data_IF_631917529510
#
_entry.id   IF_631917529510
#
_cell.length_a   1.000
_cell.length_b   1.000
_cell.length_c   1.000
_cell.angle_alpha   90.00
_cell.angle_beta   90.00
_cell.angle_gamma   90.00
#
_symmetry.space_group_name_H-M   'P 1'
#
loop_
_entity.id
_entity.type
_entity.pdbx_description
1 polymer ?
#
# COMPACT_ATOMS: atom_id res chain seq x y z
N UNK A 1 -46.94 4.76 32.40
CA UNK A 1 -46.94 3.43 31.69
C UNK A 1 -47.87 3.51 30.52
N UNK A 2 -47.20 2.94 29.09
CA UNK A 2 -48.14 3.29 27.98
C UNK A 2 -47.01 2.50 26.93
N UNK A 3 -47.25 1.25 26.78
CA UNK A 3 -46.95 0.43 25.94
C UNK A 3 -47.25 0.79 24.39
N UNK A 4 -46.45 1.44 23.87
CA UNK A 4 -46.66 1.90 22.18
C UNK A 4 -46.06 -0.15 21.48
N UNK A 5 -46.73 -1.04 21.13
CA UNK A 5 -46.30 -2.10 20.33
C UNK A 5 -46.41 -1.05 18.87
N UNK A 6 -45.12 -1.37 18.22
CA UNK A 6 -45.44 -1.31 16.49
C UNK A 6 -45.23 -2.34 16.02
N UNK A 7 -46.15 -3.26 15.62
CA UNK A 7 -45.86 -4.34 14.84
C UNK A 7 -45.63 -4.12 13.25
N UNK A 8 -44.80 -4.01 12.97
CA UNK A 8 -44.06 -3.49 11.63
C UNK A 8 -44.68 -5.07 10.55
N UNK A 9 -45.57 -4.85 9.60
CA UNK A 9 -45.65 -5.83 8.77
C UNK A 9 -44.87 -6.32 7.62
N UNK A 10 -44.04 -6.95 7.57
CA UNK A 10 -43.52 -7.10 6.35
C UNK A 10 -44.35 -7.75 5.22
N UNK A 11 -44.02 -7.12 4.32
CA UNK A 11 -44.80 -7.49 3.10
C UNK A 11 -43.54 -8.07 2.25
N UNK A 12 -43.63 -9.60 1.96
CA UNK A 12 -42.42 -10.24 0.94
C UNK A 12 -43.28 -9.63 -0.13
N UNK A 13 -42.74 -8.68 -0.81
CA UNK A 13 -43.02 -9.27 -2.63
C UNK A 13 -41.97 -9.81 -3.24
N UNK A 14 -42.37 -10.78 -3.66
CA UNK A 14 -41.26 -11.93 -4.51
C UNK A 14 -42.11 -12.19 -5.57
N UNK A 15 -41.15 -11.11 -6.48
CA UNK A 15 -41.87 -11.17 -7.65
C UNK A 15 -40.24 -11.69 -8.41
N UNK A 16 -40.95 -12.90 -9.38
CA UNK A 16 -40.15 -13.73 -9.54
C UNK A 16 -40.31 -13.16 -11.89
N UNK A 17 -39.10 -14.10 -11.59
CA UNK A 17 -39.13 -14.04 -13.53
C UNK A 17 -39.13 -13.04 -14.12
N UNK A 18 -38.62 -12.92 -14.67
CA UNK A 18 -38.39 -13.01 -16.49
C UNK A 18 -37.01 -14.21 -16.84
N UNK A 19 -37.45 -15.11 -17.68
CA UNK A 19 -36.74 -15.83 -18.22
C UNK A 19 -37.17 -15.13 -20.21
N UNK A 20 -35.61 -14.49 -20.15
CA UNK A 20 -35.92 -13.91 -21.51
C UNK A 20 -34.77 -15.22 -21.87
N UNK A 21 -34.24 -15.67 -22.71
CA UNK A 21 -33.52 -16.09 -23.75
C UNK A 21 -33.71 -14.75 -24.66
N UNK A 22 -31.94 -14.42 -24.78
CA UNK A 22 -31.64 -13.95 -25.99
C UNK A 22 -30.24 -13.60 -26.21
N UNK A 23 -29.50 -14.68 -27.31
CA UNK A 23 -28.78 -13.82 -28.01
C UNK A 23 -27.29 -12.95 -27.41
N UNK A 24 -25.97 -13.69 -28.11
CA UNK A 24 -24.72 -13.16 -27.93
C UNK A 24 -24.99 -11.83 -28.49
N UNK A 25 -24.43 -11.18 -27.54
CA UNK A 25 -23.72 -9.74 -27.55
C UNK A 25 -22.41 -10.04 -26.33
N UNK A 26 -21.16 -10.01 -26.59
CA UNK A 26 -19.55 -10.41 -26.13
C UNK A 26 -19.99 -8.77 -25.00
N UNK A 27 -20.18 -9.00 -24.21
CA UNK A 27 -19.91 -8.18 -23.26
C UNK A 27 -18.23 -8.63 -22.73
N UNK A 28 -17.31 -7.77 -22.80
CA UNK A 28 -15.81 -8.17 -22.04
C UNK A 28 -16.28 -7.91 -20.86
N UNK A 29 -16.25 -9.18 -19.82
CA UNK A 29 -16.58 -8.77 -18.79
C UNK A 29 -14.89 -8.16 -18.60
N UNK A 30 -14.49 -7.10 -18.15
CA UNK A 30 -13.87 -6.58 -17.70
C UNK A 30 -13.97 -6.96 -16.37
N UNK A 31 -13.54 -8.57 -15.80
CA UNK A 31 -12.84 -9.33 -14.74
C UNK A 31 -12.06 -8.10 -14.64
N UNK A 32 -12.29 -7.50 -13.48
CA UNK A 32 -11.54 -6.84 -12.50
C UNK A 32 -11.00 -8.27 -11.44
N UNK A 33 -9.72 -8.40 -12.05
CA UNK A 33 -9.52 -10.00 -11.13
C UNK A 33 -9.03 -8.64 -10.10
N UNK A 34 -9.06 -8.51 -8.81
CA UNK A 34 -8.90 -7.89 -7.92
C UNK A 34 -7.57 -9.81 -7.32
N UNK A 35 -6.94 -10.13 -7.97
CA UNK A 35 -5.64 -10.50 -7.66
C UNK A 35 -5.41 -9.64 -6.61
N UNK A 36 -5.59 -10.71 -5.51
CA UNK A 36 -4.55 -10.61 -3.96
C UNK A 36 -3.01 -10.29 -4.60
N UNK A 37 -2.69 -9.06 -5.21
CA UNK A 37 -1.33 -9.03 -5.51
C UNK A 37 -0.72 -9.01 -4.17
N UNK A 38 0.07 -10.16 -3.68
CA UNK A 38 0.87 -10.54 -2.71
C UNK A 38 2.32 -9.91 -3.01
N UNK A 39 2.80 -8.34 -2.17
CA UNK A 39 3.48 -7.66 -2.28
C UNK A 39 4.84 -8.94 -1.94
N UNK A 40 5.81 -9.08 -3.23
CA UNK A 40 7.25 -9.10 -2.89
C UNK A 40 8.11 -8.45 -2.14
N UNK A 41 9.32 -9.32 -1.37
CA UNK A 41 10.53 -8.28 -1.06
C UNK A 41 11.09 -7.46 -1.95
N UNK A 42 11.16 -7.87 -2.95
CA UNK A 42 11.61 -6.94 -4.18
C UNK A 42 10.65 -6.12 -4.78
N UNK A 43 9.56 -6.11 -5.13
CA UNK A 43 8.48 -5.36 -4.89
C UNK A 43 8.76 -4.05 -3.67
N UNK A 44 8.96 -4.53 -2.98
CA UNK A 44 8.90 -3.28 -1.68
C UNK A 44 9.82 -2.45 -1.46
N UNK A 45 11.30 -3.38 -1.58
CA UNK A 45 12.55 -2.89 -1.97
C UNK A 45 12.33 -1.61 -3.48
N UNK A 46 11.95 -2.08 -4.46
CA UNK A 46 11.86 -1.10 -6.13
C UNK A 46 11.02 0.10 -5.49
N UNK A 47 10.03 -0.27 -5.04
CA UNK A 47 8.74 0.70 -4.64
C UNK A 47 9.72 1.62 -3.92
N UNK A 48 10.18 1.14 -3.00
CA UNK A 48 10.60 2.69 -1.93
C UNK A 48 12.15 3.16 -2.39
N UNK A 49 12.81 2.62 -3.19
CA UNK A 49 14.02 3.30 -3.79
C UNK A 49 13.40 3.60 -4.66
N UNK A 50 12.84 3.81 -5.55
CA UNK A 50 12.14 5.03 -6.57
C UNK A 50 11.21 5.92 -5.78
N UNK A 51 10.58 5.88 -5.33
CA UNK A 51 9.94 6.73 -3.85
C UNK A 51 11.56 7.59 -3.54
N UNK A 52 12.11 7.08 -2.76
CA UNK A 52 13.50 7.85 -2.49
C UNK A 52 14.47 8.67 -3.41
N UNK A 53 14.03 8.22 -4.81
CA UNK A 53 14.69 8.66 -5.82
C UNK A 53 14.12 10.11 -6.36
N UNK A 54 12.73 10.09 -6.03
CA UNK A 54 12.35 11.39 -6.47
C UNK A 54 11.96 12.22 -5.20
N UNK A 55 11.58 11.38 -4.13
CA UNK A 55 11.61 12.20 -3.04
C UNK A 55 12.96 13.34 -2.41
N UNK A 56 14.52 12.42 -2.40
CA UNK A 56 15.56 12.95 -2.01
C UNK A 56 16.64 13.18 -2.70
N UNK A 57 17.53 14.09 -2.80
CA UNK A 57 18.62 14.86 -3.81
C UNK A 57 19.73 13.59 -3.74
N UNK A 58 19.99 12.73 -4.51
CA UNK A 58 20.95 11.58 -4.62
C UNK A 58 22.66 12.54 -4.98
N UNK A 59 22.34 13.62 -5.60
CA UNK A 59 23.53 14.04 -6.30
C UNK A 59 24.78 14.08 -5.21
N UNK A 60 24.43 14.35 -3.81
CA UNK A 60 25.25 14.55 -2.70
C UNK A 60 26.26 13.00 -2.22
N UNK A 61 25.62 11.73 -2.59
CA UNK A 61 25.79 10.91 -2.73
C UNK A 61 26.60 10.33 -3.92
N UNK A 62 26.80 11.27 -5.09
CA UNK A 62 27.42 10.49 -6.51
C UNK A 62 29.14 10.03 -6.41
N UNK A 63 29.71 11.35 -5.24
CA UNK A 63 31.10 10.90 -5.10
C UNK A 63 31.62 10.08 -4.24
N UNK A 64 30.23 9.24 -3.20
CA UNK A 64 30.25 8.48 -1.94
C UNK A 64 28.87 7.83 -1.36
N UNK A 65 28.91 7.36 -2.22
CA UNK A 65 27.88 5.94 -1.94
C UNK A 65 27.23 6.02 -0.33
N UNK A 66 28.14 5.54 0.07
CA UNK A 66 28.24 5.30 1.80
C UNK A 66 27.49 6.04 2.41
N UNK A 67 27.45 7.18 2.35
CA UNK A 67 26.80 8.49 2.79
C UNK A 67 25.28 8.36 2.80
N UNK A 68 24.47 7.77 1.57
CA UNK A 68 23.21 7.65 1.17
C UNK A 68 22.62 6.04 0.53
N UNK A 69 22.11 5.34 1.35
CA UNK A 69 21.62 4.17 0.44
C UNK A 69 20.26 3.91 1.04
N UNK A 70 20.10 2.34 0.82
CA UNK A 70 18.57 1.63 0.93
C UNK A 70 19.68 0.65 1.59
N UNK A 71 18.47 -0.05 2.41
CA UNK A 71 18.69 -1.79 2.81
C UNK A 71 17.55 -2.43 3.43
N UNK A 72 17.46 -3.73 2.88
CA UNK A 72 15.87 -4.35 3.63
C UNK A 72 16.58 -4.37 5.37
N UNK A 73 15.50 -4.45 6.05
CA UNK A 73 15.56 -4.34 7.27
C UNK A 73 14.59 -5.43 7.82
N UNK A 74 14.00 -5.78 8.87
CA UNK A 74 13.51 -7.04 9.49
C UNK A 74 11.92 -7.26 8.49
N UNK A 75 11.84 -8.42 8.23
CA UNK A 75 10.21 -9.21 7.77
C UNK A 75 9.77 -9.53 8.75
N UNK A 76 8.24 -9.49 8.86
CA UNK A 76 7.11 -9.59 9.83
C UNK A 76 6.11 -10.34 8.80
N UNK A 77 5.85 -11.05 9.67
CA UNK A 77 3.96 -11.89 8.92
C UNK A 77 3.43 -10.86 7.90
N UNK A 78 3.61 -9.74 8.18
CA UNK A 78 2.65 -8.62 7.76
C UNK A 78 3.46 -7.79 7.07
N UNK A 79 4.70 -7.11 7.22
CA UNK A 79 5.30 -5.66 6.21
C UNK A 79 6.75 -6.46 6.63
N UNK A 80 7.53 -5.91 5.20
CA UNK A 80 8.58 -5.26 4.92
C UNK A 80 9.29 -4.26 5.23
N UNK A 81 10.23 -4.25 6.01
CA UNK A 81 11.21 -3.40 6.41
C UNK A 81 12.14 -2.76 5.39
N UNK A 82 12.06 -1.65 4.92
CA UNK A 82 12.98 -0.84 3.91
C UNK A 82 13.43 0.44 4.82
N UNK A 83 14.93 0.17 4.72
CA UNK A 83 15.63 1.52 5.99
C UNK A 83 16.30 2.24 4.89
N UNK A 84 15.93 3.52 4.39
CA UNK A 84 16.89 4.94 3.91
C UNK A 84 17.31 5.85 4.99
N UNK A 85 18.98 5.54 4.78
CA UNK A 85 19.87 6.57 5.57
C UNK A 85 20.37 7.50 4.24
N UNK A 86 19.41 8.79 5.09
CA UNK A 86 19.73 9.89 4.38
C UNK A 86 21.08 10.66 4.33
N UNK A 87 21.49 12.04 3.47
CA UNK A 87 22.83 12.33 3.85
C UNK A 87 23.13 12.93 5.13
N UNK A 88 22.35 13.28 6.07
CA UNK A 88 22.19 13.96 6.84
C UNK A 88 22.84 12.50 8.23
N UNK A 89 22.80 11.69 7.74
CA UNK A 89 22.62 10.45 8.85
C UNK A 89 20.99 10.49 9.58
N UNK A 90 20.23 10.71 9.49
CA UNK A 90 18.74 10.32 9.39
C UNK A 90 18.42 9.37 9.02
N UNK A 91 17.60 8.80 9.15
CA UNK A 91 17.01 6.88 8.66
C UNK A 91 15.67 6.94 8.80
N UNK A 92 14.91 6.66 7.57
CA UNK A 92 13.67 6.62 7.49
C UNK A 92 13.66 5.11 7.35
N UNK A 93 12.82 4.78 8.10
CA UNK A 93 12.10 3.62 7.89
C UNK A 93 10.77 3.27 7.45
N UNK A 94 11.07 2.24 6.60
CA UNK A 94 9.28 2.41 5.67
C UNK A 94 8.91 0.60 6.22
N UNK A 95 7.74 0.24 6.20
CA UNK A 95 7.06 -0.59 6.72
C UNK A 95 5.94 -0.67 5.56
N UNK A 96 6.16 -1.39 4.73
CA UNK A 96 5.50 -2.21 3.67
C UNK A 96 4.52 -3.19 3.75
N UNK A 97 3.31 -3.25 4.23
CA UNK A 97 2.03 -3.86 4.16
C UNK A 97 2.28 -4.76 3.00
N UNK A 98 2.30 -6.34 3.25
CA UNK A 98 2.63 -7.43 2.42
C UNK A 98 1.23 -7.56 1.57
N UNK A 99 0.18 -6.73 1.93
CA UNK A 99 -1.29 -7.31 1.53
C UNK A 99 -1.38 -5.74 0.18
N UNK A 100 -1.39 -4.78 1.08
CA UNK A 100 -2.24 -3.55 0.50
C UNK A 100 -0.92 -2.75 -0.06
N UNK A 101 -0.02 -2.68 0.37
CA UNK A 101 1.19 -2.08 -0.23
C UNK A 101 1.42 -0.55 0.42
N UNK A 102 -0.19 -0.19 1.47
CA UNK A 102 0.64 1.04 2.17
C UNK A 102 1.64 0.80 3.47
N UNK A 103 2.51 1.64 2.92
CA UNK A 103 3.81 1.76 3.60
C UNK A 103 4.06 3.07 4.34
N UNK A 104 3.99 3.00 6.04
CA UNK A 104 4.16 3.62 6.89
C UNK A 104 5.48 4.09 6.66
N UNK A 105 6.19 5.43 7.34
CA UNK A 105 7.01 6.17 7.20
C UNK A 105 7.48 6.69 8.80
N UNK A 106 8.68 6.50 9.22
CA UNK A 106 9.04 7.15 10.80
C UNK A 106 10.45 7.33 9.94
N UNK A 107 10.43 8.36 10.81
CA UNK A 107 12.39 9.11 10.88
C UNK A 107 12.57 8.87 12.04
N UNK A 108 14.05 8.49 11.96
CA UNK A 108 14.97 8.06 12.97
C UNK A 108 15.64 9.03 12.98
N UNK A 109 16.11 9.95 13.75
CA UNK A 109 17.50 10.98 13.71
C UNK A 109 18.40 10.62 15.54
N UNK A 110 19.39 10.09 15.21
CA UNK A 110 19.78 8.84 16.16
C UNK A 110 20.64 10.05 17.27
N UNK A 111 21.40 11.17 16.36
CA UNK A 111 22.17 12.31 17.38
C UNK A 111 21.25 13.21 18.16
N UNK A 112 20.24 13.23 17.83
CA UNK A 112 19.19 13.85 18.57
C UNK A 112 17.84 12.80 19.72
N UNK A 113 18.23 11.34 19.27
CA UNK A 113 17.46 10.66 20.45
C UNK A 113 15.80 10.93 20.13
N UNK A 114 15.64 10.94 18.59
CA UNK A 114 14.32 11.33 17.80
C UNK A 114 13.84 10.54 16.99
N UNK A 115 12.55 10.11 16.99
CA UNK A 115 12.06 9.04 16.61
C UNK A 115 10.24 9.64 16.51
N UNK A 116 10.30 10.35 14.87
CA UNK A 116 8.71 10.44 14.71
C UNK A 116 8.01 9.85 13.50
N UNK A 117 6.20 9.69 13.77
CA UNK A 117 5.80 9.57 12.24
C UNK A 117 5.69 10.76 11.49
N UNK A 118 6.70 9.56 10.04
CA UNK A 118 6.47 10.63 8.89
C UNK A 118 5.60 10.33 8.03
N UNK A 119 4.61 9.93 8.46
CA UNK A 119 3.14 9.72 7.03
C UNK A 119 3.14 8.43 6.52
N UNK A 120 2.18 8.18 5.64
CA UNK A 120 2.15 6.75 4.67
C UNK A 120 2.07 7.29 3.45
N UNK A 121 3.18 5.92 2.29
CA UNK A 121 2.90 6.53 0.89
C UNK A 121 2.35 5.09 0.29
N UNK A 122 1.56 4.91 -0.54
CA UNK A 122 1.26 3.83 -1.32
C UNK A 122 2.26 3.32 -2.63
N UNK A 123 2.59 2.14 -2.22
CA UNK A 123 3.61 1.57 -2.76
C UNK A 123 3.64 1.23 -3.92
N UNK A 124 2.10 1.03 -4.93
CA UNK A 124 1.89 1.18 -6.31
C UNK A 124 2.37 2.31 -7.26
N UNK A 125 1.92 3.54 -6.68
CA UNK A 125 2.47 4.58 -6.81
C UNK A 125 3.78 4.75 -7.26
N UNK A 126 4.88 3.72 -7.15
CA UNK A 126 6.09 4.03 -7.52
C UNK A 126 6.76 3.05 -8.04
N UNK A 127 5.91 2.03 -8.03
CA UNK A 127 6.56 0.56 -8.62
C UNK A 127 6.04 0.69 -10.30
N UNK A 128 7.00 0.82 -11.79
CA UNK A 128 7.28 0.76 -12.94
C UNK A 128 5.48 -0.26 -12.98
N UNK A 129 4.68 0.58 -13.81
CA UNK A 129 3.79 -0.26 -14.62
C UNK A 129 4.53 -1.02 -15.84
N UNK A 130 4.57 -2.30 -15.45
CA UNK A 130 5.33 -3.32 -16.56
C UNK A 130 3.71 -3.32 -17.91
N UNK A 131 4.59 -2.26 -18.75
CA UNK A 131 3.42 -2.71 -20.04
C UNK A 131 3.31 -3.93 -20.72
#
# INVERSE_FOLDING_TARGET
MKYIVFTFAFVALLLCSCNNKVNDTQSTDVQTEDTLRTITEDMAYEGINNYCHSAYDWSVAKDNPDIMYLTMGEETDSAYQVIFRSYTGAFVHFYVNKTSGTTRMVEIVPSLNVEEDAGTIELFDYLVKQK
#
